data_IF_793996262394
#
_entry.id   IF_793996262394
#
_cell.length_a   1.000
_cell.length_b   1.000
_cell.length_c   1.000
_cell.angle_alpha   90.00
_cell.angle_beta   90.00
_cell.angle_gamma   90.00
#
_symmetry.space_group_name_H-M   'P 1'
#
loop_
_entity.id
_entity.type
_entity.pdbx_description
1 polymer ?
#
# COMPACT_ATOMS: atom_id res chain seq x y z
N UNK A 1 24.84 -9.94 51.81
CA UNK A 1 23.58 -10.48 51.44
C UNK A 1 23.69 -10.79 49.99
N UNK A 2 23.39 -11.51 49.39
CA UNK A 2 23.28 -11.79 48.17
C UNK A 2 22.23 -11.10 47.50
N UNK A 3 22.45 -10.26 46.49
CA UNK A 3 21.22 -9.43 45.94
C UNK A 3 20.76 -10.36 45.03
N UNK A 4 19.39 -10.93 45.23
CA UNK A 4 18.20 -11.52 44.44
C UNK A 4 18.41 -10.75 43.20
N UNK A 5 19.02 -11.41 41.78
CA UNK A 5 19.04 -10.73 40.82
C UNK A 5 17.93 -11.10 40.10
N UNK A 6 16.89 -10.24 40.53
CA UNK A 6 15.65 -10.43 39.58
C UNK A 6 15.53 -10.55 38.11
N UNK A 7 15.36 -11.29 37.47
CA UNK A 7 15.04 -11.43 36.02
C UNK A 7 14.49 -10.94 35.22
N UNK A 8 14.72 -10.77 34.37
CA UNK A 8 14.02 -9.25 33.97
C UNK A 8 13.70 -9.91 32.70
N UNK A 9 12.40 -9.47 31.69
CA UNK A 9 11.50 -9.64 31.08
C UNK A 9 12.61 -9.70 29.66
N UNK A 10 12.75 -10.33 28.64
CA UNK A 10 13.51 -10.39 27.86
C UNK A 10 12.71 -10.09 26.38
N UNK A 11 12.95 -8.66 25.99
CA UNK A 11 12.22 -8.00 24.54
C UNK A 11 12.87 -8.00 23.26
N UNK A 12 12.20 -8.28 22.37
CA UNK A 12 12.91 -8.64 21.18
C UNK A 12 12.29 -7.23 19.91
N UNK A 13 12.73 -6.85 19.20
CA UNK A 13 11.67 -5.88 18.76
C UNK A 13 12.32 -6.10 17.11
N UNK A 14 11.63 -6.28 16.30
CA UNK A 14 12.13 -6.46 14.51
C UNK A 14 12.54 -5.66 14.13
N UNK A 15 13.53 -5.71 13.02
CA UNK A 15 14.41 -4.85 12.55
C UNK A 15 14.16 -3.76 11.70
N UNK A 16 12.19 -3.97 11.31
CA UNK A 16 11.85 -3.04 10.84
C UNK A 16 10.76 -2.08 11.97
N UNK A 17 10.87 -2.53 13.23
CA UNK A 17 10.13 -2.05 14.08
C UNK A 17 8.93 -2.25 14.01
N UNK A 18 8.33 -2.97 13.42
CA UNK A 18 6.64 -3.16 13.21
C UNK A 18 6.12 -4.20 14.22
N UNK A 19 7.14 -4.91 14.70
CA UNK A 19 6.28 -5.64 15.63
C UNK A 19 7.48 -6.03 17.17
N UNK A 20 7.27 -6.16 18.41
CA UNK A 20 7.69 -6.44 19.81
C UNK A 20 7.44 -7.62 20.18
N UNK A 21 8.15 -8.52 20.18
CA UNK A 21 8.05 -9.89 21.24
C UNK A 21 8.74 -9.86 22.49
N UNK A 22 7.83 -10.48 23.13
CA UNK A 22 8.55 -10.38 25.01
C UNK A 22 8.31 -11.91 25.78
N UNK A 23 9.50 -12.04 26.01
CA UNK A 23 9.59 -13.48 26.74
C UNK A 23 9.76 -13.63 28.22
N UNK A 24 9.18 -13.85 28.71
CA UNK A 24 9.10 -13.86 30.24
C UNK A 24 10.10 -15.25 31.03
N UNK A 25 11.60 -15.20 31.40
CA UNK A 25 11.69 -16.11 32.30
C UNK A 25 11.35 -16.99 33.14
N UNK A 26 11.55 -18.15 33.47
CA UNK A 26 10.62 -19.10 34.70
C UNK A 26 11.61 -18.20 35.45
N UNK A 27 10.58 -17.82 37.06
CA UNK A 27 11.49 -17.01 38.02
C UNK A 27 11.69 -17.84 39.18
N UNK A 28 13.02 -17.90 39.58
CA UNK A 28 14.10 -18.78 40.38
C UNK A 28 13.26 -19.01 41.25
N UNK A 29 12.50 -18.09 42.48
CA UNK A 29 12.15 -18.62 43.49
C UNK A 29 10.37 -17.62 44.02
N UNK A 30 9.72 -18.06 42.63
CA UNK A 30 8.21 -17.51 43.43
C UNK A 30 8.00 -16.28 43.08
N UNK A 31 9.17 -15.52 43.08
CA UNK A 31 8.59 -13.94 42.79
C UNK A 31 8.15 -14.05 41.33
N UNK A 32 7.08 -13.35 40.94
CA UNK A 32 6.38 -13.30 39.13
C UNK A 32 6.93 -11.76 38.72
N UNK A 33 6.60 -11.93 37.42
CA UNK A 33 6.53 -10.59 36.88
C UNK A 33 5.50 -9.68 37.63
N UNK A 34 5.84 -8.01 37.60
CA UNK A 34 4.69 -7.14 37.82
C UNK A 34 4.43 -6.39 36.07
N UNK A 35 3.44 -6.22 36.45
CA UNK A 35 3.23 -5.10 35.00
C UNK A 35 3.84 -3.58 35.22
N UNK A 36 4.10 -3.30 35.90
CA UNK A 36 5.20 -2.25 36.54
C UNK A 36 6.34 -2.81 35.85
N UNK A 37 7.09 -3.54 36.28
CA UNK A 37 8.61 -3.85 35.73
C UNK A 37 8.25 -4.66 33.83
N UNK A 38 7.41 -5.18 33.52
CA UNK A 38 7.04 -5.13 31.72
C UNK A 38 7.38 -3.80 31.31
N UNK A 39 6.12 -2.90 31.68
CA UNK A 39 6.45 -1.77 31.29
C UNK A 39 7.50 -1.06 31.50
N UNK A 40 8.03 -0.76 32.33
CA UNK A 40 9.30 -0.58 32.38
C UNK A 40 10.57 -0.61 31.71
N UNK A 41 10.54 -1.99 31.63
CA UNK A 41 11.21 -2.77 30.24
C UNK A 41 10.93 -2.48 28.93
N UNK A 42 9.54 -2.55 28.72
CA UNK A 42 8.76 -1.73 27.56
C UNK A 42 9.68 -0.34 26.95
N UNK A 43 9.22 0.61 27.92
CA UNK A 43 9.71 1.91 27.79
C UNK A 43 11.13 1.95 27.58
N UNK A 44 12.10 1.40 28.16
CA UNK A 44 13.54 1.28 28.49
C UNK A 44 14.30 1.01 27.02
N UNK A 45 13.04 0.44 26.09
CA UNK A 45 13.07 -0.41 24.91
C UNK A 45 12.57 0.57 23.75
N UNK A 46 12.10 1.59 24.08
CA UNK A 46 11.56 2.76 23.45
C UNK A 46 10.00 2.12 22.63
N UNK A 47 9.03 0.93 22.97
CA UNK A 47 8.08 0.66 22.72
C UNK A 47 6.56 1.66 23.49
N UNK A 48 6.33 2.03 22.66
CA UNK A 48 5.77 3.48 23.13
C UNK A 48 3.92 3.23 21.97
N UNK A 49 3.92 2.50 21.22
CA UNK A 49 2.77 2.70 20.52
C UNK A 49 2.26 1.36 20.02
N UNK A 50 1.11 0.81 19.92
CA UNK A 50 0.42 -0.42 19.30
C UNK A 50 0.97 -1.79 20.77
N UNK A 51 1.08 -1.46 21.90
CA UNK A 51 0.68 -2.52 23.13
C UNK A 51 -0.10 -3.28 23.26
N UNK A 52 -0.54 -4.41 23.12
CA UNK A 52 -1.57 -5.54 23.61
C UNK A 52 -1.48 -5.71 25.01
N UNK A 53 -2.25 -4.61 25.99
CA UNK A 53 -2.65 -4.38 26.82
C UNK A 53 -3.21 -6.04 27.69
N UNK A 54 -4.14 -6.58 26.53
CA UNK A 54 -4.34 -8.04 27.01
C UNK A 54 -3.72 -8.56 27.10
N UNK A 55 -2.77 -8.87 25.99
CA UNK A 55 -2.07 -10.23 25.99
C UNK A 55 -0.79 -10.11 27.06
N UNK A 56 -0.51 -8.87 27.71
CA UNK A 56 0.52 -8.61 28.48
C UNK A 56 -0.53 -9.19 29.74
N UNK A 57 -1.62 -8.71 29.94
CA UNK A 57 -2.71 -9.01 31.38
C UNK A 57 -2.86 -10.91 31.25
N UNK A 58 -2.92 -11.61 30.01
CA UNK A 58 -2.71 -12.83 29.97
C UNK A 58 -1.45 -13.49 30.26
N UNK A 59 -0.36 -13.04 29.86
CA UNK A 59 1.05 -13.70 30.76
C UNK A 59 1.24 -13.72 32.27
N UNK A 60 0.82 -12.55 32.25
CA UNK A 60 1.07 -12.48 33.99
C UNK A 60 0.09 -13.59 34.92
N UNK A 61 -1.55 -13.28 34.54
CA UNK A 61 -2.26 -14.11 35.03
C UNK A 61 -2.52 -15.70 34.60
N UNK A 62 -1.48 -15.57 33.60
CA UNK A 62 -1.69 -17.48 33.22
C UNK A 62 -0.09 -17.39 33.20
N UNK A 63 0.53 -17.09 34.02
CA UNK A 63 2.02 -17.10 34.86
C UNK A 63 2.79 -18.25 32.98
N UNK A 64 2.91 -17.66 31.81
CA UNK A 64 3.15 -17.93 30.57
C UNK A 64 4.89 -17.63 30.73
N UNK A 65 5.67 -18.21 31.38
CA UNK A 65 6.88 -18.28 31.39
C UNK A 65 7.79 -19.27 30.53
N UNK A 66 8.72 -19.10 29.66
CA UNK A 66 9.89 -19.36 28.80
C UNK A 66 8.87 -19.36 27.08
N UNK A 67 7.95 -18.61 26.81
CA UNK A 67 7.54 -18.37 25.41
C UNK A 67 7.38 -16.95 25.04
N UNK A 68 8.16 -17.21 24.01
CA UNK A 68 8.05 -15.45 22.80
C UNK A 68 7.08 -15.28 22.40
N UNK A 69 6.12 -14.13 23.12
CA UNK A 69 4.54 -13.68 22.62
C UNK A 69 4.74 -12.59 22.30
N UNK A 70 3.95 -12.27 20.80
CA UNK A 70 3.89 -10.48 20.53
C UNK A 70 3.04 -10.11 21.61
N UNK A 71 4.07 -8.82 22.21
CA UNK A 71 3.20 -7.91 22.71
C UNK A 71 2.86 -6.28 22.30
N UNK A 72 3.50 -6.09 21.01
CA UNK A 72 3.55 -4.94 20.91
C UNK A 72 3.69 -4.76 18.83
N UNK A 73 2.66 -4.53 18.09
CA UNK A 73 2.34 -4.45 17.07
C UNK A 73 2.28 -2.88 16.51
N UNK A 74 2.80 -2.19 15.19
CA UNK A 74 3.12 -1.43 14.67
C UNK A 74 1.98 -1.32 13.87
N UNK A 75 1.31 0.05 13.36
CA UNK A 75 0.09 0.04 11.69
C UNK A 75 1.60 0.28 10.47
N UNK A 76 1.20 -0.89 9.94
CA UNK A 76 1.65 -0.99 8.74
C UNK A 76 1.26 0.35 7.69
N UNK A 77 1.97 1.03 6.96
CA UNK A 77 1.77 1.88 6.00
C UNK A 77 0.54 1.10 4.70
N UNK A 78 -0.17 1.96 4.55
CA UNK A 78 -1.24 1.88 3.02
C UNK A 78 -0.61 2.78 2.30
N UNK A 79 0.10 1.86 1.04
CA UNK A 79 0.70 2.69 -0.28
C UNK A 79 -0.11 3.42 -0.97
N UNK A 80 -0.14 4.29 -1.68
CA UNK A 80 -1.57 5.41 -2.27
C UNK A 80 -1.45 4.38 -3.90
N UNK A 81 -2.26 5.00 -4.63
CA UNK A 81 -2.34 4.35 -6.49
C UNK A 81 -2.36 5.86 -7.11
N UNK A 82 -1.49 5.59 -8.27
CA UNK A 82 -1.05 6.47 -8.87
C UNK A 82 -2.31 6.99 -9.74
N UNK A 83 -2.66 8.43 -10.16
CA UNK A 83 -3.75 8.55 -10.78
C UNK A 83 -3.44 7.90 -12.66
N UNK A 84 -4.81 7.52 -13.40
CA UNK A 84 -4.78 6.69 -14.34
C UNK A 84 -5.39 7.40 -15.41
N UNK A 85 -5.51 7.18 -16.64
CA UNK A 85 -6.57 7.41 -17.39
C UNK A 85 -7.00 5.98 -18.06
N UNK A 86 -8.39 5.53 -18.24
CA UNK A 86 -9.14 4.37 -18.57
C UNK A 86 -9.58 5.32 -20.17
N UNK A 87 -8.54 4.69 -21.16
CA UNK A 87 -9.53 5.08 -22.81
C UNK A 87 -10.49 4.05 -23.22
N UNK A 88 -11.64 4.74 -23.48
CA UNK A 88 -12.37 3.96 -24.58
C UNK A 88 -12.34 3.48 -25.54
N UNK A 89 -11.35 3.91 -26.25
CA UNK A 89 -10.62 3.43 -27.37
C UNK A 89 -9.44 2.41 -27.47
N UNK A 90 -9.21 1.41 -28.65
CA UNK A 90 -8.02 1.00 -28.57
C UNK A 90 -6.40 1.77 -28.40
N UNK A 91 -6.01 2.13 -27.29
CA UNK A 91 -4.63 2.29 -27.10
C UNK A 91 -3.41 1.98 -27.95
N UNK A 92 -3.24 0.66 -28.50
CA UNK A 92 -2.07 -0.24 -28.48
C UNK A 92 -2.25 -0.70 -30.73
N UNK A 93 -2.91 0.16 -31.20
CA UNK A 93 -2.87 -0.31 -32.51
C UNK A 93 -1.99 0.39 -33.18
N UNK A 94 -1.05 -0.59 -33.74
CA UNK A 94 0.35 -0.37 -34.39
C UNK A 94 0.13 -0.78 -35.61
N UNK A 95 -0.64 -0.77 -36.29
CA UNK A 95 -1.05 -0.60 -37.85
C UNK A 95 -0.84 -1.97 -38.69
N UNK A 96 0.46 -2.97 -37.56
CA UNK A 96 0.42 -3.84 -38.42
C UNK A 96 -0.48 -4.87 -38.43
N UNK A 97 -0.38 -6.16 -39.69
CA UNK A 97 -0.93 -6.62 -39.58
C UNK A 97 -0.73 -8.01 -38.75
N UNK A 98 -2.04 -8.90 -38.03
CA UNK A 98 -1.81 -10.05 -37.58
C UNK A 98 -1.22 -10.97 -38.11
N UNK A 99 -0.15 -11.77 -38.00
CA UNK A 99 0.10 -13.07 -38.61
C UNK A 99 -0.91 -13.88 -37.64
N UNK A 100 -1.54 -14.73 -38.55
CA UNK A 100 -2.77 -15.80 -38.14
C UNK A 100 -1.77 -17.14 -37.86
N UNK A 101 -2.25 -18.32 -37.10
CA UNK A 101 -1.14 -19.28 -36.79
C UNK A 101 -1.15 -20.06 -37.90
N UNK A 102 -1.65 -20.18 -39.65
CA UNK A 102 -1.24 -20.91 -40.53
C UNK A 102 -0.02 -19.72 -41.40
N UNK A 103 -0.08 -19.07 -41.00
CA UNK A 103 1.46 -18.21 -41.80
C UNK A 103 0.68 -16.57 -42.72
N UNK A 104 -0.99 -16.94 -42.60
CA UNK A 104 -1.53 -15.91 -43.51
C UNK A 104 -1.49 -14.48 -42.71
N UNK A 105 -1.68 -13.57 -43.23
CA UNK A 105 -1.45 -12.46 -42.94
C UNK A 105 -2.88 -11.89 -42.98
N UNK A 106 -3.90 -11.45 -41.86
CA UNK A 106 -4.95 -11.16 -41.50
C UNK A 106 -4.84 -9.62 -41.68
N UNK A 107 -4.89 -8.73 -42.93
CA UNK A 107 -5.25 -7.59 -43.96
C UNK A 107 -6.83 -7.15 -43.06
N UNK A 108 -7.92 -7.96 -42.52
CA UNK A 108 -9.00 -7.26 -41.78
C UNK A 108 -8.67 -6.49 -41.04
N UNK A 109 -7.79 -7.11 -39.63
CA UNK A 109 -7.19 -6.68 -38.33
C UNK A 109 -6.56 -5.45 -38.75
N UNK A 110 -6.28 -4.84 -39.74
CA UNK A 110 -5.28 -3.99 -40.00
C UNK A 110 -6.94 -2.16 -40.35
N UNK A 111 -7.74 -2.94 -40.46
CA UNK A 111 -8.85 -1.58 -40.71
C UNK A 111 -9.59 -1.32 -39.79
N UNK A 112 -9.59 -1.99 -38.35
CA UNK A 112 -10.30 -1.05 -37.15
C UNK A 112 -9.82 0.01 -36.98
N UNK A 113 -9.95 1.46 -37.81
CA UNK A 113 -10.22 2.46 -37.91
C UNK A 113 -11.30 2.60 -36.80
N UNK A 114 -10.55 3.01 -35.29
CA UNK A 114 -11.53 3.61 -34.57
C UNK A 114 -11.81 5.18 -34.64
N UNK A 115 -13.58 4.94 -34.92
CA UNK A 115 -14.34 5.89 -35.19
C UNK A 115 -14.93 6.61 -33.97
N UNK A 116 -14.81 7.99 -33.60
CA UNK A 116 -15.38 8.50 -32.63
C UNK A 116 -16.92 9.52 -32.95
N UNK A 117 -17.48 10.24 -32.36
CA UNK A 117 -18.64 10.88 -32.89
C UNK A 117 -18.23 11.85 -31.77
N UNK A 118 -18.84 13.28 -31.80
CA UNK A 118 -18.92 14.62 -31.11
C UNK A 118 -19.38 14.31 -30.03
N UNK A 119 -18.96 14.59 -28.77
CA UNK A 119 -19.40 14.26 -27.25
C UNK A 119 -19.36 13.27 -26.66
N UNK A 120 -18.36 11.86 -27.60
CA UNK A 120 -18.37 10.58 -27.22
C UNK A 120 -17.72 10.46 -26.20
N UNK A 121 -17.64 9.83 -25.06
CA UNK A 121 -16.56 9.67 -24.21
C UNK A 121 -15.03 8.91 -24.86
N UNK A 122 -14.10 9.11 -24.53
CA UNK A 122 -12.80 8.79 -25.30
C UNK A 122 -12.05 7.94 -23.65
N UNK A 123 -12.02 9.04 -23.02
CA UNK A 123 -11.16 8.88 -22.16
C UNK A 123 -11.56 8.98 -20.37
N UNK A 124 -11.69 8.86 -19.43
CA UNK A 124 -11.84 9.08 -18.02
C UNK A 124 -10.44 8.89 -17.20
N UNK A 125 -10.08 10.04 -16.56
CA UNK A 125 -9.10 10.36 -15.41
C UNK A 125 -9.80 9.54 -14.25
N UNK A 126 -8.97 8.92 -13.70
CA UNK A 126 -8.94 8.16 -11.87
C UNK A 126 -7.68 9.03 -11.24
N UNK A 127 -8.42 10.13 -10.41
CA UNK A 127 -7.08 10.38 -9.72
C UNK A 127 -6.44 10.04 -8.80
N UNK A 128 -5.30 10.16 -8.51
CA UNK A 128 -4.06 9.56 -7.56
C UNK A 128 -5.05 9.42 -5.99
N UNK A 129 -4.83 8.14 -5.87
CA UNK A 129 -5.14 8.05 -3.91
C UNK A 129 -3.76 8.29 -3.28
N UNK A 130 -3.75 9.17 -2.02
CA UNK A 130 -2.46 8.97 -0.83
C UNK A 130 -2.79 8.39 -0.02
N UNK A 131 -1.43 8.03 0.12
CA UNK A 131 -1.53 6.53 0.92
C UNK A 131 -1.71 7.01 2.44
N UNK A 132 -1.67 6.18 3.39
CA UNK A 132 -1.62 6.23 5.23
C UNK A 132 -0.58 6.07 5.28
N UNK A 133 0.45 7.03 6.18
CA UNK A 133 1.57 6.81 6.88
C UNK A 133 0.85 5.78 8.11
N UNK A 134 1.90 4.66 8.20
CA UNK A 134 2.44 3.72 9.59
C UNK A 134 3.41 4.80 10.56
N UNK A 135 3.37 3.72 11.56
CA UNK A 135 3.72 4.07 12.56
C UNK A 135 4.30 2.49 13.73
N UNK A 136 5.85 3.03 13.77
CA UNK A 136 6.14 1.21 13.99
C UNK A 136 6.00 1.18 15.90
N UNK A 137 6.54 0.53 16.57
CA UNK A 137 6.35 0.33 18.01
C UNK A 137 7.11 1.15 18.82
N UNK A 138 7.76 1.86 18.20
CA UNK A 138 8.90 2.65 19.00
C UNK A 138 7.94 4.27 18.88
N UNK A 139 6.90 4.79 17.84
CA UNK A 139 5.94 5.38 17.79
C UNK A 139 6.55 6.68 16.66
N UNK A 140 7.42 5.76 15.77
CA UNK A 140 8.45 6.18 14.94
C UNK A 140 7.40 6.28 13.49
N UNK A 141 7.24 7.47 12.55
CA UNK A 141 6.25 7.30 11.45
C UNK A 141 7.32 6.60 10.49
N UNK A 142 6.33 5.47 9.56
CA UNK A 142 6.51 4.75 8.62
C UNK A 142 5.93 5.68 7.18
N UNK A 143 6.39 6.07 6.50
CA UNK A 143 5.98 6.64 5.59
C UNK A 143 5.39 5.96 4.81
N UNK A 144 4.25 6.04 3.92
CA UNK A 144 3.51 5.54 3.18
C UNK A 144 4.07 6.12 1.68
N UNK A 145 4.07 4.92 0.65
CA UNK A 145 4.21 5.89 -0.72
C UNK A 145 2.77 6.73 -1.26
N UNK A 146 2.79 8.06 -1.71
CA UNK A 146 1.84 8.68 -1.82
C UNK A 146 2.07 8.42 -3.79
N UNK A 147 0.13 8.33 -4.03
CA UNK A 147 -0.06 8.26 -5.62
C UNK A 147 0.67 9.62 -6.21
N UNK A 148 0.98 9.50 -7.34
CA UNK A 148 1.49 10.38 -8.30
C UNK A 148 0.16 10.70 -9.54
N UNK A 149 -0.42 11.94 -9.38
CA UNK A 149 -1.40 12.90 -10.71
C UNK A 149 -0.59 12.49 -11.82
N UNK A 150 -1.25 12.10 -12.79
CA UNK A 150 -1.46 12.39 -14.12
C UNK A 150 -0.99 13.93 -14.83
N UNK A 151 -0.47 13.95 -15.51
CA UNK A 151 -0.83 15.78 -16.29
C UNK A 151 -2.32 14.75 -17.36
N UNK A 152 -2.63 16.33 -17.35
CA UNK A 152 -4.06 16.08 -18.61
C UNK A 152 -3.29 15.76 -19.66
N UNK A 153 -4.64 14.94 -20.91
CA UNK A 153 -4.09 14.38 -21.57
C UNK A 153 -3.58 15.54 -22.59
N UNK A 154 -2.53 15.17 -23.59
CA UNK A 154 -1.94 16.03 -24.60
C UNK A 154 -2.79 15.67 -26.33
N UNK A 155 -3.35 16.61 -26.90
CA UNK A 155 -3.90 16.18 -28.18
C UNK A 155 -5.17 17.30 -28.73
N UNK A 156 -5.47 16.62 -30.16
CA UNK A 156 -6.82 17.59 -30.24
C UNK A 156 -7.54 16.62 -30.84
N UNK A 157 -8.62 17.45 -31.26
CA UNK A 157 -10.14 16.72 -31.57
C UNK A 157 -10.80 16.26 -29.94
N UNK A 158 -10.60 16.65 -29.04
CA UNK A 158 -11.48 16.47 -27.62
C UNK A 158 -11.49 17.89 -26.76
N UNK A 159 -12.74 17.27 -25.97
CA UNK A 159 -12.78 18.62 -25.00
C UNK A 159 -12.69 18.09 -23.33
N UNK A 160 -12.12 18.21 -22.46
CA UNK A 160 -12.43 18.05 -20.83
C UNK A 160 -13.70 18.80 -20.11
N UNK A 161 -14.38 17.89 -19.85
CA UNK A 161 -15.64 18.18 -18.92
C UNK A 161 -15.62 19.05 -17.67
N UNK A 162 -16.29 19.99 -17.73
CA UNK A 162 -16.33 20.61 -16.13
C UNK A 162 -16.07 19.88 -14.78
N UNK A 163 -16.52 18.11 -14.84
CA UNK A 163 -16.07 17.47 -13.84
C UNK A 163 -14.62 17.47 -13.49
N UNK A 164 -13.75 17.66 -14.66
CA UNK A 164 -12.25 17.95 -14.86
C UNK A 164 -11.90 16.15 -15.23
N UNK A 165 -12.21 14.96 -15.19
CA UNK A 165 -11.99 13.81 -15.41
C UNK A 165 -12.78 13.08 -16.58
N UNK A 166 -13.62 13.51 -17.19
CA UNK A 166 -13.90 12.97 -18.28
C UNK A 166 -13.42 14.09 -19.81
N UNK A 167 -12.95 13.16 -20.51
CA UNK A 167 -12.75 13.56 -22.01
C UNK A 167 -13.60 13.24 -22.90
N UNK A 168 -14.00 14.06 -23.82
CA UNK A 168 -15.12 14.06 -24.80
C UNK A 168 -14.24 14.30 -25.85
N UNK A 169 -14.68 13.57 -27.32
CA UNK A 169 -14.38 14.13 -28.67
C UNK A 169 -14.79 15.23 -28.74
N UNK A 170 -14.80 15.94 -29.20
CA UNK A 170 -15.03 17.40 -30.18
C UNK A 170 -15.96 17.25 -31.01
N UNK A 171 -15.35 16.24 -32.04
CA UNK A 171 -16.01 16.39 -33.66
C UNK A 171 -16.28 14.93 -34.13
N UNK A 172 -16.43 14.81 -35.25
CA UNK A 172 -16.61 13.37 -35.36
C UNK A 172 -15.29 12.88 -36.19
N UNK A 173 -14.73 11.72 -36.04
CA UNK A 173 -13.42 11.54 -36.38
C UNK A 173 -13.16 10.01 -36.28
N UNK A 174 -11.86 9.77 -36.82
CA UNK A 174 -10.64 9.08 -36.65
C UNK A 174 -9.94 9.44 -35.65
N UNK A 175 -9.87 8.34 -34.09
CA UNK A 175 -9.27 8.22 -32.95
C UNK A 175 -8.26 7.48 -32.81
N UNK A 176 -6.75 7.89 -32.60
CA UNK A 176 -5.75 6.75 -32.08
C UNK A 176 -5.16 7.52 -30.96
N UNK A 177 -3.90 6.71 -30.57
CA UNK A 177 -2.56 6.94 -29.77
C UNK A 177 -1.95 7.08 -30.42
N UNK A 178 -1.14 8.19 -30.62
CA UNK A 178 0.29 8.77 -31.14
C UNK A 178 1.49 9.49 -30.17
N UNK A 179 2.48 8.79 -29.81
CA UNK A 179 3.43 9.29 -28.82
C UNK A 179 3.04 9.74 -27.82
N UNK A 180 2.17 9.21 -27.14
CA UNK A 180 1.51 9.82 -25.83
C UNK A 180 0.12 10.83 -26.07
N UNK A 181 -0.39 10.94 -27.48
CA UNK A 181 -0.99 12.10 -27.24
C UNK A 181 -2.29 11.19 -28.35
N UNK A 182 -3.56 12.26 -27.96
CA UNK A 182 -4.80 11.79 -28.99
C UNK A 182 -4.59 12.41 -30.24
N UNK A 183 -5.04 11.80 -31.44
CA UNK A 183 -4.87 12.41 -32.80
C UNK A 183 -5.84 11.60 -33.60
#
# INVERSE_FOLDING_TARGET
MAELTQQKPIIRITFDEMEAYMLLPEPEQGTGYTDSQIRQEMAARGITTGIDEQRISDMLEGHTYNAELLVAQGKKPVDGTDGYYEYKFDTNFDGKPKLLPDGSVDYWSVHSIESVTAGQVIAVYHPAVSGEDGMSVKGRLVPAKHGREQMPLKGKGFDRMDDEVTYTASMDGKIEMQNDRIV
#
